data_IF_771979604881
#
_entry.id   IF_771979604881
#
_cell.length_a   1.000
_cell.length_b   1.000
_cell.length_c   1.000
_cell.angle_alpha   90.00
_cell.angle_beta   90.00
_cell.angle_gamma   90.00
#
_symmetry.space_group_name_H-M   'P 1'
#
loop_
_entity.id
_entity.type
_entity.pdbx_description
1 polymer ?
#
# COMPACT_ATOMS: atom_id res chain seq x y z
N UNK A 1 0.69 -27.11 6.62
CA UNK A 1 0.78 -25.64 6.47
C UNK A 1 0.45 -25.14 5.27
N UNK A 2 -1.41 -25.87 5.06
CA UNK A 2 -1.73 -25.23 3.62
C UNK A 2 -2.42 -23.61 4.01
N UNK A 3 -1.45 -22.86 4.40
CA UNK A 3 -1.84 -21.56 4.42
C UNK A 3 -1.80 -20.70 2.98
N UNK A 4 -1.19 -21.16 2.30
CA UNK A 4 -1.91 -20.59 0.59
C UNK A 4 -2.16 -21.63 0.24
N UNK A 5 -3.55 -21.66 0.08
CA UNK A 5 -4.19 -22.15 -1.19
C UNK A 5 -4.46 -21.52 -2.46
N UNK A 6 -4.10 -22.43 -4.06
CA UNK A 6 -4.15 -21.25 -4.82
C UNK A 6 -5.74 -20.92 -5.57
N UNK A 7 -6.41 -20.26 -4.56
CA UNK A 7 -7.47 -19.84 -4.53
C UNK A 7 -8.09 -17.93 -4.88
N UNK A 8 -8.46 -17.69 -5.51
CA UNK A 8 -8.51 -16.40 -5.89
C UNK A 8 -9.01 -15.23 -4.83
N UNK A 9 -10.11 -16.27 -3.72
CA UNK A 9 -10.53 -15.61 -2.81
C UNK A 9 -9.64 -15.22 -1.94
N UNK A 10 -8.80 -16.43 -1.28
CA UNK A 10 -7.59 -15.93 -0.36
C UNK A 10 -6.55 -15.20 -1.02
N UNK A 11 -6.42 -14.75 -2.14
CA UNK A 11 -5.59 -13.58 -2.90
C UNK A 11 -6.42 -12.56 -2.58
N UNK A 12 -7.72 -12.46 -3.05
CA UNK A 12 -8.13 -10.83 -2.79
C UNK A 12 -8.73 -10.34 -1.30
N UNK A 13 -8.86 -11.28 -0.32
CA UNK A 13 -8.84 -11.33 1.02
C UNK A 13 -7.13 -10.41 1.48
N UNK A 14 -6.12 -11.45 1.17
CA UNK A 14 -4.85 -10.77 1.14
C UNK A 14 -4.41 -9.51 0.73
N UNK A 15 -4.90 -9.14 -0.64
CA UNK A 15 -5.16 -8.18 -1.32
C UNK A 15 -6.12 -6.54 -0.33
N UNK A 16 -6.72 -6.95 0.34
CA UNK A 16 -7.51 -6.17 0.86
C UNK A 16 -6.67 -5.65 2.35
N UNK A 17 -6.56 -7.16 2.96
CA UNK A 17 -5.81 -6.74 4.33
C UNK A 17 -4.11 -5.81 3.73
N UNK A 18 -3.50 -6.37 3.39
CA UNK A 18 -2.30 -5.43 3.24
C UNK A 18 -1.52 -4.60 3.06
N UNK A 19 -2.76 -3.52 1.96
CA UNK A 19 -2.67 -2.20 2.09
C UNK A 19 -3.01 -1.41 3.37
N UNK A 20 -4.15 -2.18 4.18
CA UNK A 20 -4.10 -1.53 5.73
C UNK A 20 -3.25 -1.54 6.76
N UNK A 21 -2.36 -2.67 6.70
CA UNK A 21 -1.19 -2.75 7.19
C UNK A 21 -0.24 -1.48 6.70
N UNK A 22 -0.21 -1.94 5.48
CA UNK A 22 0.99 -0.63 4.81
C UNK A 22 0.60 0.43 4.99
N UNK A 23 -0.63 0.86 5.62
CA UNK A 23 -0.86 2.30 5.19
C UNK A 23 -0.67 2.62 6.56
N UNK A 24 -1.11 2.10 7.83
CA UNK A 24 -0.61 2.31 9.33
C UNK A 24 0.97 2.61 9.48
N UNK A 25 1.22 1.41 8.98
CA UNK A 25 2.81 1.61 8.66
C UNK A 25 3.68 2.39 8.24
N UNK A 26 3.42 3.14 7.09
CA UNK A 26 3.94 3.72 6.50
C UNK A 26 3.71 5.94 7.13
N UNK A 27 2.26 5.52 7.64
CA UNK A 27 1.66 6.63 8.61
C UNK A 27 2.75 6.75 9.78
N UNK A 28 2.73 5.41 11.10
CA UNK A 28 3.82 5.70 11.37
C UNK A 28 5.13 6.58 11.35
N UNK A 29 5.43 5.77 10.64
CA UNK A 29 6.86 6.24 10.13
C UNK A 29 6.77 7.63 9.53
N UNK A 30 6.20 8.17 8.88
CA UNK A 30 6.14 9.13 8.60
C UNK A 30 5.82 10.58 10.08
N UNK A 31 5.34 9.88 10.80
CA UNK A 31 4.85 10.56 12.09
C UNK A 31 5.94 11.12 12.91
N UNK A 32 6.61 9.65 12.92
CA UNK A 32 8.08 9.41 13.46
C UNK A 32 9.57 10.11 12.74
N UNK A 33 9.34 10.20 12.14
CA UNK A 33 10.25 11.22 11.17
C UNK A 33 10.19 13.13 11.66
N UNK A 34 8.42 13.02 11.56
CA UNK A 34 7.55 14.23 11.87
C UNK A 34 8.64 14.64 12.92
N UNK A 35 8.29 13.79 14.31
CA UNK A 35 8.47 13.83 15.56
C UNK A 35 10.31 13.82 15.67
N UNK A 36 10.39 12.92 14.98
CA UNK A 36 12.36 13.13 15.48
C UNK A 36 13.15 14.41 15.38
N UNK A 37 12.38 15.88 14.71
CA UNK A 37 13.26 16.45 14.59
C UNK A 37 14.82 16.51 13.24
N UNK A 38 14.51 15.11 12.70
CA UNK A 38 16.16 14.72 12.19
C UNK A 38 16.20 15.86 10.59
N UNK A 39 14.91 16.50 10.42
CA UNK A 39 14.65 17.10 9.18
C UNK A 39 14.33 18.77 9.37
N UNK A 40 14.29 19.02 10.60
CA UNK A 40 14.25 20.25 10.68
C UNK A 40 15.92 20.95 10.71
N UNK A 41 16.90 20.57 10.97
CA UNK A 41 18.24 20.87 10.95
C UNK A 41 18.51 22.14 9.90
N UNK A 42 17.55 22.09 8.49
CA UNK A 42 18.04 23.02 7.25
C UNK A 42 17.19 24.02 7.12
N UNK A 43 16.45 24.91 8.07
CA UNK A 43 15.89 26.17 7.84
C UNK A 43 14.43 26.38 6.97
N UNK A 44 13.64 25.45 6.71
CA UNK A 44 12.51 24.95 6.16
C UNK A 44 11.87 23.71 6.63
N UNK A 45 10.81 24.38 7.39
CA UNK A 45 10.19 22.98 8.33
C UNK A 45 9.76 22.24 7.00
N UNK A 46 10.04 20.87 7.05
CA UNK A 46 9.57 20.05 5.90
C UNK A 46 8.13 19.73 6.72
N UNK A 47 7.19 19.65 6.11
CA UNK A 47 6.01 19.43 6.36
C UNK A 47 5.50 18.17 6.40
N UNK A 48 6.37 16.92 6.05
CA UNK A 48 6.27 15.65 5.56
C UNK A 48 5.65 14.96 4.49
N UNK A 49 5.31 14.04 4.26
CA UNK A 49 4.92 14.01 3.15
C UNK A 49 3.34 14.12 2.78
N UNK A 50 3.01 14.57 1.68
CA UNK A 50 1.23 14.84 1.63
C UNK A 50 1.07 13.31 1.30
N UNK A 51 -0.69 13.60 2.31
CA UNK A 51 -1.29 12.02 2.21
C UNK A 51 -1.57 11.54 0.95
N UNK A 52 -1.64 12.23 -0.07
CA UNK A 52 -1.74 11.64 -1.20
C UNK A 52 -0.62 10.51 -1.76
N UNK A 53 0.65 10.71 -1.10
CA UNK A 53 1.82 10.02 -1.63
C UNK A 53 2.02 8.69 -0.39
N UNK A 54 1.72 9.12 0.78
CA UNK A 54 1.19 8.04 1.70
C UNK A 54 0.16 6.78 1.53
N UNK A 55 -1.03 7.48 0.92
CA UNK A 55 -1.56 6.30 0.18
C UNK A 55 -1.10 5.77 -0.88
N UNK A 56 -0.46 6.05 -1.99
CA UNK A 56 -0.03 5.61 -2.74
C UNK A 56 1.39 4.25 -2.18
N UNK A 57 1.91 4.75 -1.20
CA UNK A 57 2.82 3.75 -1.16
C UNK A 57 2.12 2.79 0.22
N UNK A 58 1.40 2.90 0.13
CA UNK A 58 0.53 1.82 1.29
C UNK A 58 0.03 0.87 0.34
N UNK A 59 -0.62 1.34 -1.28
CA UNK A 59 -1.69 0.36 -1.91
C UNK A 59 -0.02 0.30 -2.94
N UNK A 60 0.51 0.18 -3.04
CA UNK A 60 1.75 -0.21 -3.42
C UNK A 60 3.08 -1.60 -2.52
N UNK A 61 2.45 -1.26 -1.14
CA UNK A 61 2.19 -2.88 -0.19
C UNK A 61 2.12 -3.84 -0.36
N UNK A 62 0.84 -3.94 -1.50
CA UNK A 62 0.54 -5.30 -1.81
C UNK A 62 1.32 -5.95 -2.87
N UNK A 63 2.64 -5.34 -3.21
CA UNK A 63 3.50 -5.58 -3.98
C UNK A 63 4.10 -6.95 -3.03
N UNK A 64 4.50 -6.26 -1.91
CA UNK A 64 5.03 -7.53 -0.84
C UNK A 64 4.20 -9.25 -0.71
N UNK A 65 3.50 -9.52 -0.82
CA UNK A 65 2.52 -10.58 -0.89
C UNK A 65 2.19 -10.93 -2.27
N UNK A 66 2.25 -10.51 -3.59
CA UNK A 66 2.24 -10.71 -4.82
C UNK A 66 3.85 -11.03 -5.16
N UNK A 67 4.89 -10.64 -4.74
CA UNK A 67 6.45 -10.72 -4.91
C UNK A 67 6.52 -12.46 -4.04
N UNK A 68 5.89 -12.98 -2.96
CA UNK A 68 5.97 -13.91 -1.95
C UNK A 68 5.45 -15.05 -2.73
N UNK A 69 3.89 -14.48 -3.53
CA UNK A 69 3.36 -15.60 -4.14
C UNK A 69 3.59 -15.96 -5.51
N UNK A 70 4.25 -15.14 -6.51
CA UNK A 70 5.17 -15.27 -7.03
C UNK A 70 6.13 -16.14 -7.12
N UNK A 71 7.05 -15.98 -6.33
CA UNK A 71 7.90 -17.24 -5.94
C UNK A 71 7.86 -18.59 -5.98
N UNK A 72 6.09 -18.61 -5.45
CA UNK A 72 5.38 -19.91 -5.03
C UNK A 72 4.94 -20.56 -6.34
N UNK A 73 4.68 -19.76 -7.26
CA UNK A 73 3.93 -20.20 -8.60
C UNK A 73 2.15 -19.59 -8.09
N UNK A 74 1.87 -19.29 -7.59
CA UNK A 74 0.30 -19.28 -7.11
C UNK A 74 -0.34 -18.37 -8.09
N UNK A 75 -0.86 -18.90 -9.27
CA UNK A 75 -0.95 -17.43 -10.39
C UNK A 75 -2.19 -17.16 -9.97
N UNK A 76 -3.32 -17.91 -9.63
CA UNK A 76 -4.70 -17.18 -9.25
C UNK A 76 -4.67 -16.66 -7.79
N UNK A 77 -4.08 -16.77 -6.82
CA UNK A 77 -3.54 -15.97 -5.62
C UNK A 77 -2.76 -14.43 -6.36
N UNK A 78 -2.54 -15.00 -6.35
CA UNK A 78 -1.64 -13.43 -7.42
C UNK A 78 -2.32 -12.58 -8.45
N UNK A 79 -3.52 -13.28 -9.30
CA UNK A 79 -4.80 -12.15 -9.70
C UNK A 79 -5.34 -11.88 -8.91
N UNK A 80 -5.85 -12.71 -7.77
CA UNK A 80 -6.58 -12.31 -6.83
C UNK A 80 -5.60 -10.98 -5.73
N UNK A 81 -4.81 -10.84 -5.69
CA UNK A 81 -4.58 -9.57 -5.18
C UNK A 81 -4.27 -8.24 -5.93
N UNK A 82 -3.99 -8.92 -7.20
CA UNK A 82 -4.15 -7.57 -8.39
C UNK A 82 -5.84 -6.57 -8.35
N UNK A 83 -6.40 -7.27 -8.38
CA UNK A 83 -8.02 -7.05 -8.68
C UNK A 83 -8.10 -5.57 -7.55
N UNK A 84 -8.33 -6.17 -6.13
CA UNK A 84 -8.20 -5.09 -5.43
C UNK A 84 -7.38 -4.25 -5.09
N UNK A 85 -5.71 -4.30 -5.40
CA UNK A 85 -5.37 -3.40 -5.93
C UNK A 85 -5.65 -2.20 -6.59
N UNK A 86 -5.76 -2.48 -7.74
CA UNK A 86 -6.52 -2.03 -9.12
C UNK A 86 -7.48 -1.22 -8.80
N UNK A 87 -8.09 -1.64 -8.03
CA UNK A 87 -9.77 -0.96 -7.38
C UNK A 87 -9.12 0.42 -6.06
N UNK A 88 -8.05 -0.06 -5.87
CA UNK A 88 -7.76 0.59 -4.47
C UNK A 88 -7.06 1.70 -5.15
N UNK A 89 -5.93 1.61 -6.28
CA UNK A 89 -5.40 2.46 -7.41
C UNK A 89 -6.64 3.46 -7.93
N UNK A 90 -7.80 3.04 -8.15
CA UNK A 90 -8.82 4.03 -8.86
C UNK A 90 -9.32 4.93 -7.67
N UNK A 91 -9.82 4.25 -7.17
CA UNK A 91 -9.93 4.92 -5.74
C UNK A 91 -9.51 5.94 -4.90
N UNK A 92 -7.87 5.95 -4.83
CA UNK A 92 -7.39 6.76 -4.75
C UNK A 92 -7.20 8.04 -5.54
N UNK A 93 -6.87 7.47 -7.00
CA UNK A 93 -7.10 8.44 -8.08
C UNK A 93 -8.18 9.43 -8.16
N UNK A 94 -9.49 9.06 -7.92
CA UNK A 94 -10.59 9.74 -7.68
C UNK A 94 -10.95 10.32 -6.39
N UNK A 95 -10.53 9.82 -5.48
CA UNK A 95 -10.19 10.60 -4.09
C UNK A 95 -9.51 11.74 -3.96
N UNK A 96 -8.00 11.66 -4.45
CA UNK A 96 -6.96 13.09 -4.20
C UNK A 96 -6.82 13.60 -5.71
N UNK A 97 -7.15 13.15 -6.74
CA UNK A 97 -7.35 13.70 -8.30
C UNK A 97 -8.61 13.96 -8.40
N UNK A 98 -9.89 14.64 -8.25
CA UNK A 98 -11.09 14.78 -8.31
C UNK A 98 -11.35 16.19 -9.82
N UNK A 99 -10.72 14.79 -10.76
CA UNK A 99 -10.91 15.55 -12.06
C UNK A 99 -10.97 16.60 -12.82
N UNK A 100 -9.99 17.38 -12.19
CA UNK A 100 -9.37 19.31 -12.35
C UNK A 100 -9.25 19.44 -14.29
N UNK A 101 -10.36 18.60 -14.77
CA UNK A 101 -10.85 18.79 -16.00
C UNK A 101 -12.00 20.00 -16.36
#
# INVERSE_FOLDING_TARGET
MQLFKDQLVYGLAWGLITPLISFALVFAINKTLLQSGMLDTYATAWPGFKDSTLHLIAICGNLIPVAMANRRRLDEFTRGIMLPTVILAFVWMFYHNPLNI
#
